data_IF_484730453160
#
_entry.id   IF_484730453160
#
_cell.length_a   1.000
_cell.length_b   1.000
_cell.length_c   1.000
_cell.angle_alpha   90.00
_cell.angle_beta   90.00
_cell.angle_gamma   90.00
#
_symmetry.space_group_name_H-M   'P 1'
#
loop_
_entity.id
_entity.type
_entity.pdbx_description
1 polymer ?
#
# COMPACT_ATOMS: atom_id res chain seq x y z
N UNK A 1 11.01 2.14 -3.96
CA UNK A 1 9.25 2.31 -3.59
C UNK A 1 8.17 2.01 -5.10
N UNK A 2 8.60 3.07 -6.10
CA UNK A 2 7.37 2.40 -7.38
C UNK A 2 7.53 0.51 -7.55
N UNK A 3 8.63 0.15 -7.71
CA UNK A 3 8.59 -1.39 -7.91
C UNK A 3 7.46 -2.34 -6.24
N UNK A 4 7.83 -1.46 -5.52
CA UNK A 4 6.96 -2.55 -4.07
C UNK A 4 5.63 -1.70 -4.62
N UNK A 5 4.94 -0.59 -4.88
CA UNK A 5 3.43 -0.22 -4.46
C UNK A 5 2.70 -0.64 -5.62
N UNK A 6 3.56 -0.63 -7.05
CA UNK A 6 2.87 -0.71 -8.26
C UNK A 6 3.64 -1.87 -9.09
N UNK A 7 4.44 -2.38 -8.03
CA UNK A 7 4.61 -4.02 -8.07
C UNK A 7 4.12 -4.94 -7.51
N UNK A 8 4.95 -5.26 -6.34
CA UNK A 8 4.46 -6.52 -5.79
C UNK A 8 2.86 -6.10 -4.95
N UNK A 9 2.45 -5.05 -4.65
CA UNK A 9 1.76 -4.83 -3.97
C UNK A 9 0.77 -4.69 -4.74
N UNK A 10 0.15 -4.43 -5.96
CA UNK A 10 -0.56 -4.51 -6.83
C UNK A 10 -0.74 -5.89 -7.58
N UNK A 11 0.46 -6.36 -7.81
CA UNK A 11 0.57 -8.04 -8.30
C UNK A 11 -0.30 -8.63 -7.49
N UNK A 12 0.15 -8.50 -6.12
CA UNK A 12 -0.55 -8.96 -5.16
C UNK A 12 -1.81 -9.19 -4.93
N UNK A 13 -2.47 -7.69 -4.94
CA UNK A 13 -4.15 -7.47 -4.86
C UNK A 13 -4.62 -8.06 -6.22
N UNK A 14 -4.63 -7.94 -7.24
CA UNK A 14 -5.05 -8.15 -8.41
C UNK A 14 -4.99 -9.81 -8.94
N UNK A 15 -3.66 -9.85 -8.95
CA UNK A 15 -3.17 -11.78 -9.38
C UNK A 15 -3.70 -12.30 -8.15
N UNK A 16 -3.17 -12.46 -6.93
CA UNK A 16 -3.33 -13.32 -6.38
C UNK A 16 -4.71 -13.50 -5.37
N UNK A 17 -4.74 -12.15 -5.20
CA UNK A 17 -6.21 -12.10 -4.25
C UNK A 17 -7.70 -12.10 -5.17
N UNK A 18 -7.25 -11.45 -6.69
CA UNK A 18 -8.37 -11.67 -7.58
C UNK A 18 -9.71 -10.60 -7.17
N UNK A 19 -9.14 -9.85 -6.25
CA UNK A 19 -10.55 -8.13 -6.01
C UNK A 19 -10.67 -7.68 -7.45
N UNK A 20 -11.91 -7.55 -7.55
CA UNK A 20 -12.76 -6.40 -8.75
C UNK A 20 -11.75 -7.02 -10.54
N UNK A 21 -10.66 -8.27 -10.68
CA UNK A 21 -11.03 -8.27 -11.65
C UNK A 21 -11.42 -9.15 -12.63
N UNK A 22 -12.44 -8.57 -13.74
CA UNK A 22 -12.97 -9.29 -14.96
C UNK A 22 -12.08 -10.29 -15.59
N UNK A 23 -12.61 -11.59 -16.17
CA UNK A 23 -11.88 -12.63 -16.75
C UNK A 23 -11.25 -12.09 -17.59
N UNK A 24 -12.09 -10.94 -18.67
CA UNK A 24 -10.99 -10.06 -19.57
C UNK A 24 -10.39 -9.32 -19.64
N UNK A 25 -9.91 -8.61 -18.32
CA UNK A 25 -9.11 -7.84 -17.66
C UNK A 25 -7.93 -8.64 -17.14
N UNK A 26 -8.09 -9.87 -16.78
CA UNK A 26 -7.26 -11.11 -16.17
C UNK A 26 -6.27 -11.46 -18.03
N UNK A 27 -6.74 -11.46 -19.30
CA UNK A 27 -5.98 -11.88 -20.20
C UNK A 27 -5.27 -10.29 -20.51
N UNK A 28 -5.81 -9.12 -20.27
CA UNK A 28 -5.19 -7.86 -21.18
C UNK A 28 -3.97 -7.71 -20.11
N UNK A 29 -3.79 -7.96 -19.04
CA UNK A 29 -2.71 -7.72 -18.11
C UNK A 29 -1.60 -8.99 -18.24
N UNK A 30 -1.66 -10.01 -18.75
CA UNK A 30 -1.16 -11.17 -19.44
C UNK A 30 -0.25 -10.75 -20.27
N UNK A 31 -0.82 -10.17 -21.29
CA UNK A 31 0.17 -9.99 -22.32
C UNK A 31 0.46 -8.38 -22.07
N UNK A 32 0.38 -7.46 -21.64
CA UNK A 32 1.19 -6.23 -21.36
C UNK A 32 2.50 -6.44 -20.94
N UNK A 33 2.74 -7.87 -20.49
CA UNK A 33 3.80 -7.61 -19.78
C UNK A 33 5.11 -9.02 -20.80
N UNK A 34 4.21 -9.47 -21.32
CA UNK A 34 5.21 -10.87 -22.81
C UNK A 34 4.71 -9.87 -23.77
N UNK A 35 6.03 -8.87 -24.46
CA UNK A 35 6.20 -9.39 -25.65
C UNK A 35 6.61 -10.57 -26.20
N UNK A 36 6.17 -10.98 -27.15
CA UNK A 36 5.86 -11.99 -27.74
C UNK A 36 6.00 -13.15 -27.56
N UNK A 37 5.11 -14.52 -27.83
CA UNK A 37 4.75 -15.27 -28.13
C UNK A 37 3.26 -15.96 -28.45
N UNK A 38 3.09 -16.75 -29.63
CA UNK A 38 1.88 -17.21 -29.78
C UNK A 38 0.52 -17.57 -28.97
N UNK A 39 -0.56 -17.11 -29.24
CA UNK A 39 -1.90 -17.55 -28.82
C UNK A 39 -2.37 -18.98 -28.63
N UNK A 40 -2.02 -19.94 -28.18
CA UNK A 40 -3.26 -21.07 -28.30
C UNK A 40 -4.25 -21.09 -27.34
N UNK A 41 -5.30 -20.93 -27.96
CA UNK A 41 -6.69 -21.10 -27.24
C UNK A 41 -6.77 -22.27 -26.78
N UNK A 42 -7.06 -21.98 -25.44
CA UNK A 42 -7.35 -23.48 -24.47
C UNK A 42 -8.06 -22.97 -23.49
N UNK A 43 -9.53 -23.79 -23.77
CA UNK A 43 -10.73 -23.89 -22.82
C UNK A 43 -9.90 -23.58 -21.45
N UNK A 44 -10.12 -22.38 -20.32
CA UNK A 44 -9.66 -22.89 -18.55
C UNK A 44 -11.43 -22.43 -18.63
N UNK A 45 -11.58 -23.47 -17.17
CA UNK A 45 -12.40 -22.88 -16.26
C UNK A 45 -12.38 -22.19 -15.58
N UNK A 46 -13.06 -20.93 -15.52
CA UNK A 46 -13.65 -20.23 -13.91
C UNK A 46 -12.93 -21.13 -13.17
N UNK A 47 -11.45 -20.93 -12.39
CA UNK A 47 -11.59 -21.08 -10.67
C UNK A 47 -11.82 -19.75 -10.32
N UNK A 48 -13.02 -20.36 -9.59
CA UNK A 48 -13.23 -20.01 -8.05
C UNK A 48 -12.14 -19.38 -7.48
N UNK A 49 -11.66 -18.21 -6.56
CA UNK A 49 -11.08 -17.49 -6.31
C UNK A 49 -10.91 -18.54 -4.49
N UNK A 50 -9.94 -19.35 -4.64
CA UNK A 50 -10.26 -20.32 -3.40
C UNK A 50 -9.82 -19.15 -2.15
N UNK A 51 -9.35 -18.17 -2.07
CA UNK A 51 -8.90 -17.72 -0.82
C UNK A 51 -9.85 -17.26 -0.43
N UNK A 52 -10.93 -16.57 -1.00
CA UNK A 52 -11.94 -15.49 -0.39
C UNK A 52 -13.43 -15.78 -0.94
N UNK A 53 -14.45 -15.95 -0.36
CA UNK A 53 -15.53 -16.57 -0.57
C UNK A 53 -15.86 -14.91 -1.16
N UNK A 54 -17.07 -14.93 -2.18
CA UNK A 54 -17.75 -13.82 -2.92
C UNK A 54 -18.19 -12.61 -1.91
N UNK A 55 -18.87 -13.63 -0.63
CA UNK A 55 -19.62 -12.60 0.50
C UNK A 55 -18.51 -12.20 1.26
N UNK A 56 -17.27 -12.36 1.09
CA UNK A 56 -16.14 -11.69 2.20
C UNK A 56 -15.39 -10.41 1.15
N UNK A 57 -15.43 -11.09 0.04
CA UNK A 57 -14.89 -9.84 -0.60
C UNK A 57 -15.94 -8.57 -1.27
N UNK A 58 -17.21 -9.29 -1.25
CA UNK A 58 -17.68 -7.98 -0.45
C UNK A 58 -18.32 -7.40 0.71
N UNK A 59 -17.78 -7.93 1.50
CA UNK A 59 -17.60 -7.38 3.33
C UNK A 59 -16.48 -6.39 3.00
N UNK A 60 -14.94 -7.01 2.58
CA UNK A 60 -13.88 -5.92 2.38
C UNK A 60 -14.07 -5.11 1.35
N UNK A 61 -14.59 -4.85 0.45
CA UNK A 61 -14.63 -3.81 -0.09
C UNK A 61 -15.60 -2.92 0.65
N UNK A 62 -16.96 -3.15 1.24
CA UNK A 62 -17.89 -1.95 1.79
C UNK A 62 -16.80 -1.65 3.30
N UNK A 63 -16.36 -2.77 4.01
CA UNK A 63 -15.99 -2.32 5.55
C UNK A 63 -14.40 -1.17 4.77
N UNK A 64 -13.81 -1.35 4.37
CA UNK A 64 -12.69 -0.18 3.55
C UNK A 64 -13.28 0.64 3.24
N UNK A 65 -14.39 0.97 2.34
CA UNK A 65 -15.40 2.15 2.39
C UNK A 65 -16.09 2.94 3.17
N UNK A 66 -16.35 1.98 4.40
CA UNK A 66 -16.95 2.76 5.83
C UNK A 66 -15.76 3.03 6.77
N UNK A 67 -14.70 2.87 6.64
CA UNK A 67 -13.39 2.85 7.55
C UNK A 67 -12.79 4.33 7.69
N UNK A 68 -13.30 4.84 9.06
CA UNK A 68 -12.90 6.13 8.83
C UNK A 68 -11.07 6.38 9.56
N UNK A 69 -10.71 6.82 8.60
CA UNK A 69 -8.99 7.21 8.78
C UNK A 69 -8.95 8.73 9.46
N UNK A 70 -8.12 8.60 10.79
CA UNK A 70 -7.56 10.19 11.00
C UNK A 70 -7.10 10.86 10.11
N UNK A 71 -7.36 12.77 9.95
CA UNK A 71 -6.76 13.53 9.23
C UNK A 71 -5.29 13.08 9.12
N UNK A 72 -4.86 13.42 7.33
CA UNK A 72 -2.96 13.38 7.32
C UNK A 72 -3.10 11.85 6.85
N UNK A 73 -3.83 10.64 7.29
CA UNK A 73 -3.83 9.28 6.50
C UNK A 73 -4.27 9.57 4.76
N UNK A 74 -3.95 8.73 3.68
CA UNK A 74 -4.75 8.57 2.53
C UNK A 74 -5.70 7.96 2.57
N UNK A 75 -6.74 8.53 2.64
CA UNK A 75 -8.06 7.71 2.05
C UNK A 75 -7.86 6.39 0.86
N UNK A 76 -8.28 5.58 0.80
CA UNK A 76 -8.41 4.68 -0.30
C UNK A 76 -9.47 4.73 -0.77
N UNK A 77 -10.29 4.89 -2.17
CA UNK A 77 -10.82 5.10 -2.90
C UNK A 77 -12.26 3.83 -2.61
N UNK A 78 -13.28 4.14 -2.85
CA UNK A 78 -14.53 3.48 -1.93
C UNK A 78 -15.19 2.33 -2.84
N UNK A 79 -14.44 2.26 -4.38
CA UNK A 79 -14.99 1.47 -5.17
C UNK A 79 -13.52 1.18 -5.70
N UNK A 80 -12.77 0.10 -5.07
CA UNK A 80 -11.87 -0.75 -5.55
C UNK A 80 -11.91 -1.55 -6.32
N UNK A 81 -10.95 -1.67 -7.32
CA UNK A 81 -11.61 -3.00 -8.28
C UNK A 81 -12.94 -2.52 -9.52
N UNK A 82 -13.38 -1.53 -9.05
CA UNK A 82 -14.41 -1.13 -10.01
C UNK A 82 -13.89 -0.13 -11.19
N UNK A 83 -13.95 -0.61 -12.49
CA UNK A 83 -13.49 0.25 -13.88
C UNK A 83 -13.36 1.82 -13.53
N UNK A 84 -14.21 2.05 -12.85
CA UNK A 84 -14.75 3.65 -12.12
C UNK A 84 -13.60 4.44 -11.76
N UNK A 85 -12.74 3.36 -10.99
CA UNK A 85 -11.92 4.24 -9.42
C UNK A 85 -10.54 4.22 -10.15
N UNK A 86 -10.10 3.89 -11.57
CA UNK A 86 -8.64 4.43 -11.82
C UNK A 86 -8.07 3.67 -11.55
N UNK A 87 -6.66 3.89 -11.50
CA UNK A 87 -5.34 3.65 -10.89
C UNK A 87 -5.01 3.77 -9.39
N UNK A 88 -4.91 2.98 -8.73
CA UNK A 88 -4.85 3.26 -7.29
C UNK A 88 -3.33 4.22 -7.17
N UNK A 89 -2.94 4.98 -7.08
CA UNK A 89 -1.73 5.54 -6.11
C UNK A 89 -0.51 5.25 -4.99
N UNK A 90 0.43 5.18 -5.22
CA UNK A 90 1.36 4.63 -4.29
C UNK A 90 0.82 5.25 -3.13
N UNK A 91 0.58 6.29 -2.58
CA UNK A 91 -0.05 6.68 -0.94
C UNK A 91 -1.44 6.12 -0.55
N UNK A 92 -1.89 5.29 -2.16
CA UNK A 92 -3.17 5.04 -1.65
C UNK A 92 -2.92 3.44 -1.60
N UNK A 93 -2.05 3.16 -2.55
CA UNK A 93 -1.36 1.24 -1.98
C UNK A 93 -0.93 1.26 -0.53
N UNK A 94 0.11 2.28 -0.08
CA UNK A 94 0.40 2.25 1.47
C UNK A 94 -0.72 1.68 2.60
N UNK A 95 -1.89 2.95 2.12
CA UNK A 95 -2.87 2.65 3.14
C UNK A 95 -3.19 1.83 3.21
N UNK A 96 -3.91 1.10 1.97
CA UNK A 96 -4.44 -0.04 1.59
C UNK A 96 -3.82 -0.98 2.44
N UNK A 97 -2.94 -1.72 2.23
CA UNK A 97 -1.64 -2.58 3.04
C UNK A 97 -0.95 -2.43 4.40
N UNK A 98 -0.92 -1.15 5.08
CA UNK A 98 -0.23 -1.03 5.97
C UNK A 98 -1.60 -0.85 7.08
N UNK A 99 -2.79 -0.49 6.51
CA UNK A 99 -3.89 -0.03 7.80
C UNK A 99 -4.79 -0.79 7.48
N UNK A 100 -5.92 -0.57 6.12
CA UNK A 100 -7.06 -0.87 5.42
C UNK A 100 -6.89 -2.59 5.80
N UNK A 101 -6.41 -3.02 4.56
CA UNK A 101 -6.07 -4.87 4.95
C UNK A 101 -6.05 -5.23 5.89
N UNK A 102 -5.15 -5.19 6.47
CA UNK A 102 -4.73 -5.67 8.49
C UNK A 102 -5.98 -5.90 9.51
N UNK A 103 -6.54 -4.32 9.15
CA UNK A 103 -7.58 -4.07 9.69
C UNK A 103 -8.96 -4.74 9.35
N UNK A 104 -9.14 -4.96 7.98
CA UNK A 104 -10.69 -5.59 7.83
C UNK A 104 -10.47 -7.28 7.35
N UNK A 105 -9.58 -7.70 6.96
CA UNK A 105 -9.14 -9.36 7.13
C UNK A 105 -8.92 -9.83 8.64
N UNK A 106 -8.61 -9.10 9.74
CA UNK A 106 -8.72 -9.44 11.30
C UNK A 106 -9.98 -9.38 11.52
N UNK A 107 -10.97 -8.87 11.07
CA UNK A 107 -12.60 -8.47 11.41
C UNK A 107 -13.35 -10.20 10.66
N UNK A 108 -12.48 -10.24 9.39
CA UNK A 108 -13.55 -11.64 9.13
C UNK A 108 -14.06 -12.74 9.82
N UNK A 109 -15.05 -13.14 9.86
CA UNK A 109 -15.42 -14.65 10.71
C UNK A 109 -14.67 -15.60 9.95
N UNK A 110 -14.08 -16.05 8.76
CA UNK A 110 -13.29 -16.73 8.50
C UNK A 110 -11.76 -17.27 8.56
N UNK A 111 -11.56 -15.96 9.73
CA UNK A 111 -9.83 -15.50 10.17
C UNK A 111 -10.05 -15.52 11.65
N UNK A 112 -11.20 -15.05 12.27
CA UNK A 112 -11.68 -14.53 13.88
C UNK A 112 -12.36 -15.83 14.38
N UNK A 113 -12.81 -16.38 14.18
CA UNK A 113 -13.95 -17.66 14.32
C UNK A 113 -13.71 -18.67 15.36
N UNK A 114 -14.18 -18.89 16.50
CA UNK A 114 -13.57 -19.87 17.47
C UNK A 114 -13.69 -21.14 16.92
N UNK A 115 -13.39 -22.40 16.99
CA UNK A 115 -13.61 -23.44 16.41
C UNK A 115 -13.46 -23.67 15.13
N UNK A 116 -12.51 -23.17 14.20
CA UNK A 116 -12.18 -23.45 12.94
C UNK A 116 -11.56 -24.53 13.14
N UNK A 117 -12.40 -25.44 11.41
CA UNK A 117 -11.52 -26.56 11.43
C UNK A 117 -10.39 -26.55 10.86
N UNK A 118 -9.63 -27.92 11.28
CA UNK A 118 -8.13 -28.04 10.91
C UNK A 118 -7.25 -27.19 9.71
N UNK A 119 -7.87 -27.67 8.56
CA UNK A 119 -8.04 -26.92 7.68
C UNK A 119 -8.10 -25.02 7.08
N UNK A 120 -9.06 -24.83 8.19
CA UNK A 120 -9.48 -23.59 7.62
C UNK A 120 -8.70 -22.93 8.88
N UNK A 121 -8.53 -23.01 10.08
CA UNK A 121 -7.60 -22.59 10.12
C UNK A 121 -5.66 -22.33 9.85
N UNK A 122 -5.65 -23.57 8.98
CA UNK A 122 -4.40 -23.27 8.70
C UNK A 122 -4.34 -22.62 7.97
N UNK A 123 -5.23 -21.94 6.63
CA UNK A 123 -5.64 -21.32 5.47
C UNK A 123 -5.29 -19.85 6.15
N UNK A 124 -6.47 -19.41 7.07
CA UNK A 124 -6.53 -18.25 8.22
C UNK A 124 -5.39 -18.01 8.55
N UNK A 125 -4.27 -18.55 9.18
CA UNK A 125 -2.73 -18.66 9.98
C UNK A 125 -1.99 -17.85 8.57
N UNK A 126 -2.40 -19.04 7.60
CA UNK A 126 -1.23 -18.17 6.72
C UNK A 126 -1.64 -17.06 5.42
N UNK A 127 -3.04 -16.74 5.11
CA UNK A 127 -3.23 -15.07 4.87
C UNK A 127 -2.68 -14.51 5.72
N UNK A 128 -2.91 -14.03 7.08
CA UNK A 128 -2.68 -13.60 8.20
C UNK A 128 -0.88 -13.23 8.07
N UNK A 129 -0.50 -14.56 8.08
CA UNK A 129 1.24 -14.61 8.04
C UNK A 129 1.63 -13.47 6.40
N UNK A 130 1.11 -14.10 5.72
CA UNK A 130 1.17 -13.20 4.30
C UNK A 130 0.82 -12.22 4.06
N UNK A 131 -0.12 -11.65 4.59
CA UNK A 131 -0.44 -10.12 4.78
C UNK A 131 0.27 -9.50 5.90
N UNK A 132 0.53 -10.33 6.88
CA UNK A 132 1.72 -9.13 7.82
C UNK A 132 2.59 -9.21 7.12
N UNK A 133 3.38 -10.05 6.28
CA UNK A 133 4.79 -9.78 5.96
C UNK A 133 4.65 -8.74 5.37
N UNK A 134 4.13 -8.80 4.28
CA UNK A 134 3.22 -7.46 2.98
C UNK A 134 3.37 -6.12 3.94
N UNK A 135 2.57 -6.25 4.86
CA UNK A 135 2.44 -5.10 5.76
C UNK A 135 3.33 -4.36 6.37
N UNK A 136 4.72 -5.29 7.01
CA UNK A 136 6.17 -4.82 7.88
C UNK A 136 6.80 -4.40 6.81
N UNK A 137 7.01 -5.38 5.78
CA UNK A 137 8.07 -4.76 4.29
C UNK A 137 7.61 -3.28 4.01
N UNK A 138 5.89 -3.11 3.67
CA UNK A 138 5.40 -1.72 3.36
C UNK A 138 6.38 -0.84 4.32
N UNK A 139 5.58 -1.26 5.67
CA UNK A 139 6.10 0.17 6.86
C UNK A 139 7.54 0.19 7.02
N UNK A 140 8.49 -0.81 6.82
CA UNK A 140 9.51 -0.72 6.92
C UNK A 140 10.32 0.47 5.28
N UNK A 141 10.15 -0.02 4.16
CA UNK A 141 10.06 0.55 2.96
C UNK A 141 9.77 2.47 3.47
N UNK A 142 8.82 2.75 4.22
CA UNK A 142 8.23 3.84 4.00
C UNK A 142 8.98 4.80 5.48
N UNK A 143 9.97 3.84 5.96
CA UNK A 143 10.40 3.99 7.03
C UNK A 143 10.96 5.76 6.71
N UNK A 144 11.45 6.59 7.70
CA UNK A 144 12.42 7.99 7.47
C UNK A 144 13.71 7.49 7.80
N UNK A 145 13.70 6.05 8.62
CA UNK A 145 15.28 5.71 9.38
C UNK A 145 14.90 4.44 9.29
N UNK A 146 16.41 3.76 8.66
CA UNK A 146 16.46 2.66 8.10
C UNK A 146 17.87 2.02 8.80
N UNK A 147 18.23 1.33 9.41
CA UNK A 147 19.35 0.45 10.29
C UNK A 147 19.42 -0.82 9.59
N UNK A 148 20.68 -1.77 9.90
CA UNK A 148 20.79 -3.43 9.17
C UNK A 148 19.48 -3.95 9.99
N UNK A 149 19.21 -3.60 11.47
CA UNK A 149 17.90 -5.00 11.77
C UNK A 149 16.88 -4.85 10.89
N UNK A 150 16.37 -3.42 10.59
CA UNK A 150 15.11 -3.36 9.43
C UNK A 150 15.37 -3.67 8.20
N UNK A 151 16.66 -3.64 7.54
CA UNK A 151 17.25 -4.39 6.16
C UNK A 151 17.11 -5.62 6.97
N UNK A 152 17.69 -6.65 7.47
CA UNK A 152 17.56 -8.16 8.08
C UNK A 152 15.97 -7.94 8.29
N UNK A 153 14.89 -7.39 9.06
CA UNK A 153 13.85 -7.97 8.92
C UNK A 153 12.83 -7.86 7.94
N UNK A 154 13.33 -6.89 6.74
CA UNK A 154 12.71 -6.91 5.52
C UNK A 154 13.31 -8.14 4.86
N UNK A 155 13.97 -8.51 4.37
CA UNK A 155 15.06 -10.26 3.87
C UNK A 155 14.05 -10.76 5.05
N UNK A 156 13.43 -11.20 5.99
CA UNK A 156 13.18 -12.39 6.73
C UNK A 156 11.61 -12.37 6.06
N UNK A 157 10.91 -10.82 5.91
CA UNK A 157 9.63 -10.90 5.73
C UNK A 157 9.44 -11.36 4.47
N UNK A 158 9.84 -10.65 3.76
CA UNK A 158 9.69 -10.81 2.26
C UNK A 158 9.97 -12.31 1.80
N UNK A 159 11.09 -12.98 2.64
CA UNK A 159 10.61 -14.27 2.42
C UNK A 159 10.24 -15.34 2.64
N UNK A 160 9.48 -14.99 3.98
CA UNK A 160 7.79 -15.69 4.58
C UNK A 160 6.99 -15.11 3.52
N UNK A 161 6.50 -13.83 3.31
CA UNK A 161 5.63 -13.84 2.29
C UNK A 161 5.74 -14.92 0.90
N UNK A 162 6.60 -14.83 0.68
CA UNK A 162 7.08 -15.48 -0.74
C UNK A 162 6.78 -16.89 -0.31
N UNK A 163 7.42 -17.76 0.43
CA UNK A 163 6.54 -19.49 1.54
C UNK A 163 5.29 -19.03 0.84
N UNK A 164 4.74 -18.21 1.89
CA UNK A 164 3.44 -18.29 2.56
C UNK A 164 2.59 -18.35 1.14
N UNK A 165 2.88 -17.29 0.72
CA UNK A 165 2.02 -17.36 -1.29
C UNK A 165 2.58 -18.51 -1.67
N UNK A 166 3.47 -19.10 -1.85
CA UNK A 166 3.81 -20.55 -2.28
C UNK A 166 2.48 -21.76 -2.08
N UNK A 167 2.25 -21.72 -0.80
CA UNK A 167 1.54 -22.14 0.00
C UNK A 167 -0.39 -21.81 -0.08
N UNK A 168 -0.39 -20.76 -0.20
CA UNK A 168 -1.33 -19.84 -0.55
C UNK A 168 -2.28 -19.68 -1.91
N UNK A 169 -1.28 -20.11 -2.82
CA UNK A 169 -1.79 -20.15 -4.29
C UNK A 169 -1.27 -21.22 -5.04
N UNK A 170 -1.84 -22.14 -6.08
CA UNK A 170 -2.11 -22.82 -6.97
C UNK A 170 -0.60 -22.78 -7.71
N UNK A 171 -0.67 -21.20 -8.36
CA UNK A 171 -0.05 -21.05 -9.53
C UNK A 171 0.39 -20.02 -8.93
N UNK A 172 1.68 -19.65 -9.01
CA UNK A 172 2.14 -17.93 -8.62
C UNK A 172 2.70 -18.00 -10.17
N UNK A 173 2.30 -16.83 -10.75
CA UNK A 173 3.02 -15.80 -11.67
C UNK A 173 4.07 -15.03 -10.85
N UNK A 174 5.42 -14.73 -10.95
CA UNK A 174 6.47 -14.17 -10.91
C UNK A 174 6.74 -13.36 -11.82
N UNK A 175 6.41 -12.04 -11.48
CA UNK A 175 6.45 -10.64 -12.48
C UNK A 175 8.22 -10.28 -12.01
N UNK A 176 9.28 -9.54 -13.04
CA UNK A 176 10.21 -8.81 -12.74
C UNK A 176 10.08 -7.98 -11.25
N UNK A 177 8.88 -7.38 -11.29
CA UNK A 177 8.99 -6.60 -10.00
C UNK A 177 9.11 -7.19 -8.59
N UNK A 178 9.08 -8.55 -8.40
CA UNK A 178 9.03 -9.46 -7.16
C UNK A 178 10.73 -9.53 -7.37
N UNK A 179 11.24 -9.60 -8.32
CA UNK A 179 12.63 -10.39 -7.91
C UNK A 179 13.77 -8.87 -7.86
N UNK A 180 13.18 -7.36 -8.47
CA UNK A 180 13.45 -6.33 -7.62
C UNK A 180 13.81 -5.93 -6.70
N UNK A 181 12.43 -6.51 -5.90
CA UNK A 181 12.10 -6.29 -4.29
C UNK A 181 13.56 -7.31 -3.34
N UNK A 182 13.85 -8.35 -4.03
CA UNK A 182 14.90 -9.01 -3.41
C UNK A 182 15.95 -7.80 -3.16
N UNK A 183 16.57 -7.17 -3.98
CA UNK A 183 17.25 -5.93 -3.65
C UNK A 183 16.73 -5.04 -2.77
N UNK A 184 15.30 -4.89 -2.52
CA UNK A 184 15.16 -3.42 -1.76
C UNK A 184 16.40 -3.59 -0.12
N UNK A 185 16.18 -4.30 0.21
CA UNK A 185 17.36 -4.18 1.50
C UNK A 185 19.07 -4.05 1.42
N UNK A 186 19.42 -4.17 0.43
CA UNK A 186 20.96 -3.69 -0.19
C UNK A 186 20.60 -2.72 -0.50
N UNK A 187 19.72 -2.17 -1.55
CA UNK A 187 19.62 -0.77 -1.91
C UNK A 187 19.65 0.55 -0.14
N UNK A 188 18.77 -0.03 0.57
CA UNK A 188 18.46 0.26 2.23
C UNK A 188 19.66 0.23 2.38
N UNK A 189 20.62 -0.72 2.62
CA UNK A 189 21.75 -0.28 3.33
C UNK A 189 22.88 0.15 2.50
N UNK A 190 22.71 0.49 1.02
CA UNK A 190 23.78 1.50 0.98
C UNK A 190 23.49 3.37 0.67
N UNK A 191 21.80 3.35 0.49
CA UNK A 191 21.20 4.66 0.13
C UNK A 191 20.65 5.26 1.12
N UNK A 192 20.37 3.84 2.73
CA UNK A 192 19.70 4.62 3.54
C UNK A 192 18.41 4.27 3.43
N UNK A 193 17.16 5.76 3.71
CA UNK A 193 15.79 5.47 3.38
C UNK A 193 15.11 5.49 2.17
N UNK A 194 14.77 4.66 1.72
CA UNK A 194 14.33 4.42 0.69
C UNK A 194 13.26 6.21 -0.16
N UNK A 195 12.50 6.07 0.94
CA UNK A 195 11.77 7.14 0.38
C UNK A 195 12.49 8.66 0.40
N UNK A 196 13.51 8.89 0.60
CA UNK A 196 14.49 9.98 0.13
C UNK A 196 14.76 9.33 -1.38
N UNK A 197 14.95 8.54 -1.87
CA UNK A 197 15.17 9.00 -3.06
C UNK A 197 14.20 8.20 -4.03
N UNK A 198 13.27 8.01 -3.41
CA UNK A 198 11.93 8.17 -4.26
C UNK A 198 11.71 8.79 -5.56
N UNK A 199 11.00 8.24 -6.75
CA UNK A 199 10.79 9.03 -7.63
C UNK A 199 9.64 9.97 -7.28
N UNK A 200 8.66 9.98 -6.09
CA UNK A 200 7.42 10.88 -5.82
C UNK A 200 7.76 12.83 -6.32
N UNK A 201 8.70 12.86 -5.14
CA UNK A 201 9.06 14.20 -5.38
C UNK A 201 9.77 14.76 -6.62
N UNK A 202 10.02 14.00 -7.84
CA UNK A 202 10.26 14.68 -8.87
C UNK A 202 9.06 14.16 -9.64
N UNK A 203 7.74 14.03 -9.57
CA UNK A 203 6.64 13.64 -10.53
C UNK A 203 6.07 14.83 -9.84
N UNK A 204 5.73 15.12 -8.34
CA UNK A 204 5.32 16.81 -8.00
C UNK A 204 5.87 17.47 -8.75
N UNK A 205 7.62 18.28 -8.82
CA UNK A 205 7.71 18.86 -9.71
C UNK A 205 7.42 18.60 -11.19
N UNK A 206 7.50 17.37 -11.83
CA UNK A 206 6.74 17.77 -13.07
C UNK A 206 5.35 18.08 -13.32
N UNK A 207 4.72 17.49 -12.24
CA UNK A 207 2.66 17.97 -11.90
C UNK A 207 2.87 19.51 -11.96
N UNK A 208 3.43 20.22 -11.47
CA UNK A 208 3.98 21.87 -11.08
C UNK A 208 4.43 22.42 -12.29
N UNK A 209 5.24 21.95 -13.04
CA UNK A 209 5.82 22.86 -14.28
C UNK A 209 5.06 22.80 -15.13
N UNK A 210 4.02 21.31 -15.71
CA UNK A 210 2.91 21.70 -16.39
C UNK A 210 1.82 22.45 -16.16
N UNK A 211 1.62 22.61 -15.40
CA UNK A 211 0.95 23.73 -14.92
C UNK A 211 0.92 25.18 -14.81
N UNK A 212 2.45 25.49 -14.91
CA UNK A 212 2.55 26.85 -15.57
C UNK A 212 2.60 26.85 -16.92
N UNK A 213 1.74 28.66 -16.59
CA UNK A 213 1.29 29.05 -18.50
C UNK A 213 2.84 29.23 -18.95
N UNK A 214 3.30 28.24 -20.40
CA UNK A 214 4.07 28.49 -21.49
C UNK A 214 2.94 29.48 -22.78
N UNK A 215 3.81 29.96 -23.29
CA UNK A 215 3.29 30.82 -24.46
C UNK A 215 3.40 29.93 -25.53
N UNK A 216 3.22 28.50 -25.30
CA UNK A 216 2.91 27.92 -26.27
C UNK A 216 4.70 28.05 -27.31
N UNK A 217 5.64 28.72 -27.13
CA UNK A 217 6.66 28.94 -27.77
C UNK A 217 8.03 27.65 -27.42
N UNK A 218 7.70 27.15 -27.99
CA UNK A 218 9.16 25.82 -27.27
C UNK A 218 10.23 26.25 -27.25
N UNK A 219 10.94 27.01 -28.01
CA UNK A 219 12.24 27.46 -27.64
C UNK A 219 12.38 28.40 -26.62
N UNK A 220 11.26 28.47 -25.86
CA UNK A 220 11.58 29.35 -24.77
C UNK A 220 11.25 28.83 -23.66
N UNK A 221 10.48 27.53 -23.84
CA UNK A 221 9.64 26.31 -22.90
C UNK A 221 11.29 26.52 -21.85
N UNK A 222 12.61 26.19 -22.00
CA UNK A 222 13.35 25.69 -21.53
C UNK A 222 13.44 26.75 -20.08
N UNK A 223 14.08 28.21 -20.62
CA UNK A 223 14.04 29.20 -19.57
C UNK A 223 12.66 29.51 -18.82
N UNK A 224 11.50 29.81 -19.40
CA UNK A 224 10.45 30.23 -18.32
C UNK A 224 10.52 28.81 -17.65
N UNK A 225 10.63 27.68 -17.90
CA UNK A 225 10.29 26.42 -16.97
C UNK A 225 11.59 26.47 -15.35
N UNK A 226 12.43 26.89 -15.92
CA UNK A 226 13.72 26.71 -15.15
C UNK A 226 13.36 28.13 -13.92
N UNK A 227 13.15 29.45 -14.86
CA UNK A 227 12.76 30.89 -13.74
C UNK A 227 11.48 30.44 -13.23
N UNK A 228 10.60 30.15 -13.50
CA UNK A 228 9.18 29.62 -12.86
C UNK A 228 9.63 28.55 -11.87
N UNK A 229 10.43 27.35 -12.15
CA UNK A 229 10.91 26.81 -10.72
C UNK A 229 11.78 27.38 -9.79
N UNK A 230 12.98 28.30 -10.46
CA UNK A 230 13.71 29.64 -9.15
C UNK A 230 12.91 30.27 -8.14
N UNK A 231 11.51 30.65 -9.36
CA UNK A 231 10.73 31.87 -8.42
C UNK A 231 10.20 30.91 -7.43
N UNK A 232 9.31 29.62 -7.39
CA UNK A 232 8.88 28.93 -6.65
C UNK A 232 9.75 28.30 -5.52
N UNK A 233 10.87 28.32 -5.59
CA UNK A 233 11.66 27.53 -4.62
C UNK A 233 11.93 28.93 -3.70
N UNK A 234 12.09 30.47 -4.41
CA UNK A 234 12.44 31.29 -3.47
C UNK A 234 10.70 31.48 -2.70
N UNK A 235 10.03 31.57 -3.16
CA UNK A 235 8.52 31.41 -2.40
C UNK A 235 8.46 30.43 -1.16
N UNK A 236 8.88 29.27 -1.51
CA UNK A 236 9.07 28.30 -0.45
C UNK A 236 9.62 28.77 0.03
N UNK A 237 10.99 28.75 -0.06
CA UNK A 237 12.32 29.65 0.96
C UNK A 237 11.11 30.78 1.84
N UNK A 238 10.61 31.50 1.35
CA UNK A 238 9.62 32.99 2.09
C UNK A 238 8.87 32.29 2.95
N UNK A 239 8.19 31.14 2.53
CA UNK A 239 7.33 30.85 3.23
C UNK A 239 7.57 29.95 4.40
N UNK A 240 8.83 28.88 4.26
CA UNK A 240 8.96 28.11 5.23
C UNK A 240 9.70 29.14 6.28
N UNK A 241 10.31 30.39 6.03
CA UNK A 241 10.31 31.53 7.09
C UNK A 241 9.17 31.98 7.35
N UNK A 242 8.58 32.03 6.97
CA UNK A 242 7.20 32.65 7.43
C UNK A 242 5.97 31.43 8.52
N UNK A 243 6.12 30.81 7.89
CA UNK A 243 5.75 29.43 8.97
C UNK A 243 6.88 29.14 10.31
N UNK A 244 8.17 29.09 10.36
CA UNK A 244 9.10 29.43 11.24
C UNK A 244 8.57 30.70 12.16
N UNK A 245 8.20 31.75 11.72
CA UNK A 245 7.48 32.86 12.53
C UNK A 245 6.63 32.73 12.87
N UNK A 246 5.37 32.28 12.85
CA UNK A 246 4.17 31.50 13.19
C UNK A 246 3.70 30.56 14.06
N UNK A 247 5.04 29.50 13.92
CA UNK A 247 4.95 28.52 14.74
C UNK A 247 5.39 28.82 16.48
N UNK A 248 4.88 29.62 17.06
CA UNK A 248 4.96 29.56 18.57
C UNK A 248 4.41 28.29 18.74
N UNK A 249 4.54 27.09 19.01
CA UNK A 249 3.14 26.41 19.58
C UNK A 249 3.10 25.51 18.52
N UNK A 250 3.47 24.54 18.15
CA UNK A 250 3.27 23.02 17.95
C UNK A 250 4.09 22.11 17.85
N UNK A 251 4.60 21.47 18.74
CA UNK A 251 5.23 20.23 19.40
C UNK A 251 4.21 19.52 19.48
N UNK A 252 4.31 18.60 18.22
CA UNK A 252 3.31 17.19 18.22
C UNK A 252 4.04 16.48 19.32
N UNK A 253 3.45 16.37 20.39
CA UNK A 253 4.12 15.60 21.60
C UNK A 253 3.54 14.60 21.40
N UNK A 254 4.72 13.47 20.99
CA UNK A 254 4.41 12.05 21.53
C UNK A 254 3.07 11.18 22.24
N UNK A 255 2.22 10.79 21.69
CA UNK A 255 1.17 10.63 22.48
C UNK A 255 1.69 9.35 23.10
N UNK A 256 2.37 9.66 24.19
CA UNK A 256 2.50 7.96 24.74
C UNK A 256 1.48 7.62 25.55
N UNK A 257 0.84 6.59 25.28
CA UNK A 257 -0.24 5.98 25.54
C UNK A 257 0.25 4.65 27.02
N UNK A 258 0.37 5.13 27.74
CA UNK A 258 1.32 4.80 29.33
C UNK A 258 -0.16 3.43 29.05
N UNK A 259 0.14 2.34 29.87
CA UNK A 259 -0.41 1.37 30.01
C UNK A 259 -1.84 1.17 30.98
N UNK A 260 -1.48 2.68 31.89
CA UNK A 260 -2.60 3.12 32.87
C UNK A 260 -3.34 4.21 31.90
N UNK A 261 -2.60 4.90 31.20
CA UNK A 261 -3.50 5.65 30.43
C UNK A 261 -4.53 5.15 29.28
N UNK A 262 -4.36 4.09 28.96
CA UNK A 262 -4.65 2.73 28.36
C UNK A 262 -6.08 2.24 28.94
N UNK A 263 -5.42 1.64 30.17
CA UNK A 263 -6.92 0.75 30.77
C UNK A 263 -8.13 1.80 31.33
N UNK A 264 -7.26 2.87 31.73
CA UNK A 264 -8.69 4.26 32.02
C UNK A 264 -9.61 4.33 31.08
N UNK A 265 -8.50 4.67 29.86
CA UNK A 265 -9.40 4.49 28.24
C UNK A 265 -10.46 3.33 27.97
N UNK A 266 -9.84 2.36 28.45
CA UNK A 266 -10.64 1.02 27.69
C UNK A 266 -11.75 0.98 28.98
N UNK A 267 -11.22 1.53 30.03
CA UNK A 267 -12.54 1.25 31.17
C UNK A 267 -14.11 2.14 31.11
N UNK A 268 -13.41 3.41 30.23
CA UNK A 268 -14.39 4.24 30.16
C UNK A 268 -15.64 4.17 29.14
N UNK A 269 -14.36 3.38 28.09
CA UNK A 269 -14.97 2.78 26.76
C UNK A 269 -15.79 1.64 27.27
N UNK A 270 -15.54 0.72 27.91
CA UNK A 270 -16.44 -0.31 28.61
C UNK A 270 -17.51 -0.47 29.04
N UNK A 271 -17.61 0.98 29.73
CA UNK A 271 -19.14 1.68 30.78
C UNK A 271 -19.65 2.62 29.56
N UNK A 272 -19.18 3.06 28.37
CA UNK A 272 -19.57 3.82 28.04
C UNK A 272 -20.22 3.02 26.46
N UNK A 273 -19.76 2.09 26.11
CA UNK A 273 -20.54 1.00 24.76
C UNK A 273 -20.75 -0.34 25.91
N UNK A 274 -21.80 -0.84 25.74
CA UNK A 274 -22.77 -1.75 26.18
C UNK A 274 -21.82 -3.45 25.11
N UNK A 275 -21.38 -3.11 23.90
CA UNK A 275 -21.21 -4.58 23.41
C UNK A 275 -19.47 -4.23 23.94
N UNK A 276 -18.88 -4.28 24.91
CA UNK A 276 -17.84 -4.36 24.61
C UNK A 276 -17.76 -4.99 26.44
N UNK A 277 -19.02 -4.87 27.29
CA UNK A 277 -19.13 -5.83 28.26
C UNK A 277 -18.89 -7.32 28.56
N UNK A 278 -18.47 -7.68 27.43
CA UNK A 278 -18.21 -9.16 27.54
C UNK A 278 -17.23 -9.58 28.64
#
# INVERSE_FOLDING_TARGET
MHNWFEGVLQHHFWRHWKFGMSPIEQENEENLHDSEEEAKSMDYVVHETWLFKKEEEEYIKRAISDLKVPDGITKVPFAIGEPKTGKLKASEWHSLFSLYLPLEIMDLPSVTSYGLGQNEGRKAKLLLDNLSSLTICTNILESRCVNEINCNEFIKEYNNYCQTSQQLFMEITIVPNHHYALHLADQMNWWGPLLAISKSPGEHINGWLQKGNNNGLIDQMNETMLSKFCQMQRLFALDSVQRKKTNKNEYYKMFELSNDVYSSIFDYLKRSIPSLQR
#
